data_IF_531983287835
#
_entry.id   IF_531983287835
#
_cell.length_a   1.000
_cell.length_b   1.000
_cell.length_c   1.000
_cell.angle_alpha   90.00
_cell.angle_beta   90.00
_cell.angle_gamma   90.00
#
_symmetry.space_group_name_H-M   'P 1'
#
loop_
_entity.id
_entity.type
_entity.pdbx_description
1 polymer ?
#
# COMPACT_ATOMS: atom_id res chain seq x y z
N UNK A 1 -12.92 1.14 21.17
CA UNK A 1 -12.77 1.38 20.88
C UNK A 1 -12.53 0.89 20.32
N UNK A 2 -12.19 1.31 19.68
CA UNK A 2 -12.16 1.29 19.66
C UNK A 2 -12.22 1.49 18.30
N UNK A 3 -11.85 1.76 18.30
CA UNK A 3 -11.23 1.46 17.29
C UNK A 3 -11.57 1.83 16.24
N UNK A 4 -11.66 1.99 15.82
CA UNK A 4 -12.03 1.70 15.84
C UNK A 4 -11.45 1.84 14.37
N UNK A 5 -12.04 1.83 13.54
CA UNK A 5 -12.25 1.86 13.13
C UNK A 5 -11.41 1.77 12.93
N UNK A 6 -11.00 2.33 12.82
CA UNK A 6 -10.33 2.91 12.01
C UNK A 6 -9.53 2.44 10.80
N UNK A 7 -8.37 2.96 10.91
CA UNK A 7 -7.37 2.79 9.49
C UNK A 7 -6.94 1.64 9.52
N UNK A 8 -6.96 0.84 8.61
CA UNK A 8 -6.22 -0.05 7.92
C UNK A 8 -4.85 -0.06 7.53
N UNK A 9 -3.63 -0.25 7.68
CA UNK A 9 -2.56 0.27 7.60
C UNK A 9 -1.50 -1.36 7.24
N UNK A 10 -1.50 -1.22 5.91
CA UNK A 10 -0.83 -2.64 5.32
C UNK A 10 1.37 -2.30 5.06
N UNK A 11 1.74 -3.41 5.38
CA UNK A 11 2.90 -3.22 5.19
C UNK A 11 3.33 -3.43 3.74
N UNK A 12 4.50 -3.29 3.56
CA UNK A 12 4.96 -3.58 2.18
C UNK A 12 4.86 -5.23 1.95
N UNK A 13 5.04 -5.90 2.73
CA UNK A 13 5.20 -7.21 2.49
C UNK A 13 3.36 -7.55 2.29
N UNK A 14 2.70 -6.99 2.95
CA UNK A 14 1.27 -7.27 3.16
C UNK A 14 0.97 -7.18 1.88
N UNK A 15 0.93 -5.88 0.99
CA UNK A 15 0.45 -5.41 -0.39
C UNK A 15 0.90 -6.29 -1.45
N UNK A 16 2.42 -6.69 -1.40
CA UNK A 16 2.78 -7.49 -2.40
C UNK A 16 2.88 -8.76 -2.10
N UNK A 17 2.35 -9.87 -0.60
CA UNK A 17 1.10 -10.87 -0.96
C UNK A 17 0.02 -10.35 -2.08
N UNK A 18 -0.64 -9.58 -1.00
CA UNK A 18 -2.88 -9.17 -1.75
C UNK A 18 -2.19 -8.95 -3.24
N UNK A 19 -1.22 -8.14 -3.69
CA UNK A 19 -1.39 -8.17 -4.75
C UNK A 19 -0.73 -8.82 -6.18
N UNK A 20 0.06 -10.16 -5.37
CA UNK A 20 0.75 -11.05 -5.94
C UNK A 20 1.95 -10.58 -6.85
N UNK A 21 2.76 -9.66 -6.24
CA UNK A 21 3.60 -9.30 -6.76
C UNK A 21 4.86 -9.17 -6.05
N UNK A 22 6.15 -8.90 -6.21
CA UNK A 22 7.56 -8.86 -5.66
C UNK A 22 7.19 -7.79 -4.98
N UNK A 23 8.29 -7.68 -3.70
CA UNK A 23 8.21 -7.32 -2.55
C UNK A 23 8.76 -5.87 -2.94
N UNK A 24 9.74 -6.17 -3.67
CA UNK A 24 10.42 -4.97 -4.64
C UNK A 24 9.54 -4.20 -5.43
N UNK A 25 9.01 -4.99 -6.30
CA UNK A 25 8.01 -4.05 -7.24
C UNK A 25 7.12 -3.33 -6.45
N UNK A 26 6.64 -3.34 -5.04
CA UNK A 26 5.82 -2.60 -4.28
C UNK A 26 6.62 -1.32 -4.02
N UNK A 27 7.84 -1.83 -3.50
CA UNK A 27 8.72 -0.45 -3.13
C UNK A 27 9.00 0.50 -4.12
N UNK A 28 9.30 -0.37 -5.18
CA UNK A 28 8.85 0.94 -6.28
C UNK A 28 8.41 1.91 -6.78
N UNK A 29 7.11 0.79 -6.16
CA UNK A 29 6.18 1.81 -6.50
C UNK A 29 5.83 3.13 -5.43
N UNK A 30 6.09 2.84 -4.56
CA UNK A 30 6.09 4.20 -3.03
C UNK A 30 7.53 5.09 -3.57
N UNK A 31 8.62 4.19 -4.53
CA UNK A 31 9.88 5.39 -4.41
C UNK A 31 9.32 5.88 -5.68
N UNK A 32 8.84 5.63 -6.50
CA UNK A 32 8.52 6.37 -7.43
C UNK A 32 7.33 7.03 -7.22
N UNK A 33 6.26 7.24 -6.40
CA UNK A 33 5.70 8.07 -5.84
C UNK A 33 4.10 7.55 -6.82
N UNK A 34 4.04 6.32 -7.06
CA UNK A 34 2.85 5.72 -7.39
C UNK A 34 2.22 5.18 -6.82
N UNK A 35 2.47 4.22 -5.60
CA UNK A 35 1.72 4.30 -4.62
C UNK A 35 2.21 5.14 -3.14
N UNK A 36 1.07 5.39 -2.90
CA UNK A 36 1.52 6.45 -1.57
C UNK A 36 1.59 5.64 -0.54
N UNK A 37 2.61 6.10 0.58
CA UNK A 37 2.78 5.22 1.88
C UNK A 37 3.24 6.04 2.92
N UNK A 38 3.11 6.03 4.14
CA UNK A 38 3.82 6.70 5.33
C UNK A 38 5.30 6.03 5.77
N UNK A 39 5.89 6.61 5.85
CA UNK A 39 7.51 6.04 6.75
C UNK A 39 6.94 6.18 7.74
N UNK A 40 6.87 4.84 9.13
CA UNK A 40 6.85 4.98 10.10
C UNK A 40 8.03 3.88 10.96
N UNK A 41 8.97 4.78 10.93
CA UNK A 41 9.94 4.82 11.71
C UNK A 41 11.04 3.98 10.86
N UNK A 42 11.19 2.40 10.79
CA UNK A 42 12.09 1.91 9.48
C UNK A 42 11.27 1.29 8.53
N UNK A 43 9.98 1.54 9.06
CA UNK A 43 9.07 0.68 7.36
C UNK A 43 7.90 1.13 7.32
N UNK A 44 7.52 1.25 6.01
CA UNK A 44 6.68 1.97 5.06
C UNK A 44 5.21 1.20 5.73
N UNK A 45 4.44 2.02 5.84
CA UNK A 45 3.11 1.55 5.63
C UNK A 45 1.97 2.21 5.08
N UNK A 46 1.20 1.49 4.10
CA UNK A 46 0.03 2.37 2.89
C UNK A 46 -1.27 2.27 3.64
N UNK A 47 -2.13 2.94 3.38
CA UNK A 47 -3.54 3.17 4.13
C UNK A 47 -4.30 2.03 3.22
N UNK A 48 -5.12 1.37 3.92
CA UNK A 48 -5.79 0.92 2.99
C UNK A 48 -6.77 1.77 1.78
N UNK A 49 -7.19 2.64 2.55
CA UNK A 49 -7.80 3.73 1.74
C UNK A 49 -7.02 3.89 -0.20
N UNK A 50 -5.54 4.12 0.59
CA UNK A 50 -4.71 4.53 -0.18
C UNK A 50 -4.24 3.46 -1.77
N UNK A 51 -4.16 2.29 -0.91
CA UNK A 51 -4.12 0.72 -1.69
C UNK A 51 -5.61 0.58 -2.66
N UNK A 52 -6.39 1.22 -1.98
CA UNK A 52 -7.54 0.90 -2.79
C UNK A 52 -7.46 2.21 -4.29
N UNK A 53 -7.40 2.78 -3.85
CA UNK A 53 -7.50 4.03 -4.79
C UNK A 53 -5.67 3.34 -5.88
N UNK A 54 -5.24 3.10 -5.54
CA UNK A 54 -3.99 2.51 -6.47
C UNK A 54 -4.36 1.56 -6.94
N UNK A 55 -5.25 0.33 -6.61
CA UNK A 55 -5.22 -0.75 -6.79
C UNK A 55 -6.61 -0.36 -8.39
N UNK A 56 -7.72 1.02 -7.48
CA UNK A 56 -8.43 1.24 -9.15
C UNK A 56 -7.67 1.86 -10.09
N UNK A 57 -7.11 2.30 -9.67
CA UNK A 57 -6.23 3.28 -11.09
C UNK A 57 -5.39 2.33 -11.85
N UNK A 58 -4.82 1.42 -11.32
CA UNK A 58 -4.10 0.62 -12.03
C UNK A 58 -4.80 -0.57 -13.28
N UNK A 59 -6.01 -0.95 -12.62
CA UNK A 59 -6.79 -1.73 -12.94
C UNK A 59 -7.54 -0.79 -14.67
N UNK A 60 -7.63 0.47 -14.35
CA UNK A 60 -8.49 0.93 -15.08
C UNK A 60 -7.13 0.98 -16.08
N UNK A 61 -6.41 0.98 -16.09
CA UNK A 61 -5.07 1.37 -17.05
C UNK A 61 -5.86 0.59 -18.27
N UNK A 62 -5.89 -1.07 -18.14
CA UNK A 62 -6.01 -1.90 -19.07
C UNK A 62 -6.01 -1.30 -20.64
#
# INVERSE_FOLDING_TARGET
>A
MANNNQEQYYTIDEVAKLLKVAYLTVYRWIQSGKLTAYKAGKQYRVKKEDLDRFITSYERKK
#
